data_IF_918929018150
#
_entry.id   IF_918929018150
#
_cell.length_a   1.000
_cell.length_b   1.000
_cell.length_c   1.000
_cell.angle_alpha   90.00
_cell.angle_beta   90.00
_cell.angle_gamma   90.00
#
_symmetry.space_group_name_H-M   'P 1'
#
loop_
_entity.id
_entity.type
_entity.pdbx_description
1 polymer ?
#
# COMPACT_ATOMS: atom_id res chain seq x y z
N UNK A 1 -8.90 -6.97 17.34
CA UNK A 1 -7.49 -6.84 17.37
C UNK A 1 -6.88 -7.51 16.04
N UNK A 2 -6.48 -7.59 15.18
CA UNK A 2 -5.87 -8.24 13.90
C UNK A 2 -5.02 -9.27 14.70
N UNK A 3 -4.69 -10.32 14.32
CA UNK A 3 -3.48 -11.47 14.36
C UNK A 3 -1.84 -10.50 14.13
N UNK A 4 -1.25 -11.17 15.05
CA UNK A 4 0.17 -10.49 14.88
C UNK A 4 1.39 -11.20 13.36
N UNK A 5 1.68 -10.47 12.92
CA UNK A 5 2.76 -10.68 11.64
C UNK A 5 3.61 -11.68 12.31
N UNK A 6 3.64 -12.77 11.66
CA UNK A 6 4.83 -14.33 11.81
C UNK A 6 5.41 -14.35 10.71
N UNK A 7 6.60 -14.21 11.01
CA UNK A 7 7.38 -14.72 10.15
C UNK A 7 8.39 -15.65 10.12
N UNK A 8 8.57 -16.69 9.04
CA UNK A 8 9.45 -18.02 9.48
C UNK A 8 10.66 -18.18 8.97
N UNK A 9 11.77 -18.19 9.24
CA UNK A 9 12.80 -18.21 8.08
C UNK A 9 12.76 -19.73 7.64
N UNK A 10 12.78 -19.77 6.51
CA UNK A 10 13.57 -21.84 6.16
C UNK A 10 14.91 -21.47 5.52
N UNK A 11 15.47 -22.42 5.61
CA UNK A 11 17.08 -22.76 5.39
C UNK A 11 16.40 -23.30 3.45
N UNK A 12 17.97 -22.89 2.79
CA UNK A 12 17.33 -22.96 1.49
C UNK A 12 18.87 -23.71 1.00
N UNK A 13 18.62 -24.65 0.04
CA UNK A 13 20.06 -25.46 -0.03
C UNK A 13 21.02 -24.55 -1.11
N UNK A 14 20.27 -23.67 -1.66
CA UNK A 14 21.32 -22.77 -2.29
C UNK A 14 22.32 -21.44 -0.81
N UNK A 15 23.67 -21.70 -0.88
CA UNK A 15 24.27 -20.59 0.40
C UNK A 15 23.93 -19.06 -0.11
N UNK A 16 23.90 -18.61 0.72
CA UNK A 16 23.57 -17.28 0.44
C UNK A 16 21.96 -16.87 -0.08
N UNK A 17 21.32 -18.21 0.02
CA UNK A 17 19.37 -17.26 -0.44
C UNK A 17 18.99 -17.95 1.07
N UNK A 18 18.06 -17.21 1.19
CA UNK A 18 17.52 -17.31 2.70
C UNK A 18 15.63 -17.01 1.97
N UNK A 19 14.53 -18.30 2.76
CA UNK A 19 13.48 -17.96 2.56
C UNK A 19 12.66 -17.76 3.92
N UNK A 20 11.85 -16.63 3.74
CA UNK A 20 10.91 -16.15 4.25
C UNK A 20 9.37 -16.36 4.31
N UNK A 21 8.38 -16.93 5.34
CA UNK A 21 7.25 -17.17 5.18
C UNK A 21 6.69 -16.55 6.11
N UNK A 22 5.53 -15.40 5.56
CA UNK A 22 4.67 -15.11 6.56
C UNK A 22 3.32 -15.31 6.44
N UNK A 23 2.47 -14.73 7.71
CA UNK A 23 1.61 -15.22 7.58
C UNK A 23 0.21 -14.13 6.62
N UNK A 24 1.14 -13.10 6.29
CA UNK A 24 0.43 -12.61 5.25
C UNK A 24 0.75 -12.77 3.95
N UNK A 25 0.17 -12.06 2.60
CA UNK A 25 0.38 -11.88 1.34
C UNK A 25 0.53 -10.70 0.98
N UNK A 26 2.06 -10.66 0.31
CA UNK A 26 2.86 -9.13 0.39
C UNK A 26 2.76 -9.23 -1.20
N UNK A 27 2.69 -9.68 -2.18
CA UNK A 27 1.93 -9.82 -3.51
C UNK A 27 0.77 -10.78 -3.66
N UNK A 28 -0.24 -9.65 -5.27
CA UNK A 28 -0.63 -10.38 -5.63
C UNK A 28 -0.69 -11.85 -6.22
N UNK A 29 -1.03 -12.41 -7.85
CA UNK A 29 -1.19 -13.33 -8.32
C UNK A 29 0.34 -13.44 -9.12
N UNK A 30 1.25 -12.26 -9.31
CA UNK A 30 2.55 -12.56 -9.77
C UNK A 30 3.45 -12.58 -8.91
N UNK A 31 4.76 -12.99 -9.53
CA UNK A 31 6.11 -13.39 -8.91
C UNK A 31 6.46 -11.24 -9.39
N UNK A 32 6.83 -10.74 -8.03
CA UNK A 32 7.77 -9.78 -8.30
C UNK A 32 9.30 -10.03 -7.91
N UNK A 33 10.41 -9.92 -8.34
CA UNK A 33 11.76 -9.91 -8.47
C UNK A 33 12.25 -7.95 -8.24
N UNK A 34 13.07 -8.10 -7.22
CA UNK A 34 13.94 -6.78 -7.56
C UNK A 34 15.47 -6.92 -7.34
N UNK A 35 16.29 -5.98 -7.98
CA UNK A 35 17.87 -6.58 -8.04
C UNK A 35 18.10 -5.19 -7.51
N UNK A 36 19.25 -4.73 -6.37
CA UNK A 36 19.54 -3.66 -5.27
C UNK A 36 20.63 -3.33 -7.05
N UNK A 37 20.46 -2.16 -7.31
CA UNK A 37 21.25 -1.49 -8.27
C UNK A 37 20.36 -1.60 -9.65
N UNK A 38 19.13 -2.42 -9.91
CA UNK A 38 18.83 -2.30 -11.02
C UNK A 38 18.19 -0.64 -12.09
N UNK A 39 19.15 -0.61 -13.23
CA UNK A 39 18.86 0.37 -13.87
C UNK A 39 17.47 0.63 -14.59
N UNK A 40 16.48 -0.40 -14.45
CA UNK A 40 15.33 -0.18 -14.64
C UNK A 40 14.16 0.27 -14.01
N UNK A 41 14.71 0.70 -12.22
CA UNK A 41 14.68 1.35 -11.39
C UNK A 41 13.34 0.91 -10.80
N UNK A 42 12.23 -0.07 -11.63
CA UNK A 42 11.24 -0.44 -11.22
C UNK A 42 11.19 -1.00 -9.60
N UNK A 43 12.13 -1.16 -8.69
CA UNK A 43 11.68 -1.16 -7.25
C UNK A 43 11.43 -0.21 -6.53
N UNK A 44 11.98 1.06 -7.56
CA UNK A 44 12.17 2.75 -6.67
C UNK A 44 10.96 3.27 -6.85
N UNK A 45 10.81 2.51 -8.09
CA UNK A 45 9.17 3.36 -8.87
C UNK A 45 7.80 2.30 -8.57
N UNK A 46 7.71 1.27 -7.94
CA UNK A 46 6.43 0.52 -7.80
C UNK A 46 5.92 0.58 -6.16
N UNK A 47 4.92 0.84 -6.05
CA UNK A 47 4.35 1.37 -5.04
C UNK A 47 3.51 0.02 -4.31
N UNK A 48 4.15 -1.41 -4.57
CA UNK A 48 3.49 -2.22 -4.02
C UNK A 48 4.25 -2.43 -2.73
N UNK A 49 3.61 -3.91 -2.18
CA UNK A 49 4.39 -3.53 -0.36
C UNK A 49 5.16 -4.82 -0.90
N UNK A 50 5.62 -5.17 -1.76
CA UNK A 50 6.84 -6.31 -2.08
C UNK A 50 8.36 -5.12 -2.49
N UNK A 51 7.42 -4.46 -2.98
CA UNK A 51 8.61 -3.17 -3.08
C UNK A 51 9.45 -2.30 -2.20
N UNK A 52 8.19 -2.08 -1.49
CA UNK A 52 8.60 -1.36 -0.08
C UNK A 52 9.52 -2.06 0.62
N UNK A 53 9.14 -3.53 0.78
CA UNK A 53 10.03 -4.29 1.72
C UNK A 53 11.37 -4.79 0.82
N UNK A 54 11.08 -4.87 -0.59
CA UNK A 54 12.64 -4.43 -0.84
C UNK A 54 13.59 -3.33 -0.98
N UNK A 55 12.91 -2.01 -0.58
CA UNK A 55 13.59 -0.90 -0.42
C UNK A 55 13.96 -1.28 0.83
N UNK A 56 13.23 -1.80 1.37
CA UNK A 56 14.16 -1.78 3.59
C UNK A 56 15.26 -2.65 3.69
N UNK A 57 14.80 -4.20 2.80
CA UNK A 57 15.85 -5.05 2.42
C UNK A 57 17.04 -4.66 2.43
N UNK A 58 17.07 -3.91 1.06
CA UNK A 58 18.38 -3.30 -0.08
C UNK A 58 18.62 -2.10 1.09
N UNK A 59 18.26 -1.54 1.90
CA UNK A 59 18.53 -0.21 2.94
C UNK A 59 19.80 -1.18 3.85
N UNK A 60 19.38 -2.22 4.26
CA UNK A 60 20.34 -2.67 5.00
C UNK A 60 21.99 -3.15 4.74
N UNK A 61 22.20 -3.01 3.42
CA UNK A 61 23.46 -3.13 2.68
C UNK A 61 23.62 -4.44 2.32
N UNK A 62 22.75 -5.83 2.94
CA UNK A 62 23.22 -7.05 3.27
C UNK A 62 22.56 -8.01 2.10
N UNK A 63 21.70 -7.21 1.37
CA UNK A 63 20.78 -7.83 0.10
C UNK A 63 21.07 -7.83 -0.91
N UNK A 64 21.32 -8.89 -2.05
CA UNK A 64 21.42 -8.39 -3.59
C UNK A 64 20.37 -8.32 -4.47
N UNK A 65 19.58 -9.15 -4.05
CA UNK A 65 18.18 -9.42 -4.43
C UNK A 65 17.37 -9.73 -3.69
N UNK A 66 15.88 -9.67 -4.21
CA UNK A 66 14.66 -9.71 -3.21
C UNK A 66 13.53 -10.22 -4.28
N UNK A 67 13.11 -11.49 -3.90
CA UNK A 67 12.02 -12.02 -4.80
C UNK A 67 10.70 -12.24 -3.81
N UNK A 68 9.21 -12.02 -4.25
CA UNK A 68 8.31 -12.12 -3.55
C UNK A 68 7.24 -12.90 -4.22
N UNK A 69 6.40 -13.97 -3.35
CA UNK A 69 5.06 -14.46 -4.31
C UNK A 69 4.20 -14.94 -3.07
N UNK A 70 3.40 -14.04 -3.11
CA UNK A 70 2.23 -14.11 -2.18
C UNK A 70 2.92 -14.16 -0.90
N UNK A 71 3.09 -15.12 -0.21
CA UNK A 71 3.62 -15.09 1.43
C UNK A 71 4.81 -15.46 1.91
N UNK A 72 5.85 -15.47 -0.19
CA UNK A 72 7.10 -16.61 0.46
C UNK A 72 7.78 -15.14 0.15
N UNK A 73 9.02 -14.83 0.66
CA UNK A 73 10.13 -13.85 0.42
C UNK A 73 11.27 -14.65 0.40
N UNK A 74 12.22 -14.83 -1.42
CA UNK A 74 13.10 -15.13 -1.07
C UNK A 74 14.40 -14.08 -1.14
N UNK A 75 15.39 -13.86 -0.43
CA UNK A 75 16.38 -12.74 -0.20
C UNK A 75 17.75 -13.82 -0.75
N UNK A 76 18.03 -12.83 -1.78
CA UNK A 76 19.59 -13.50 -1.87
C UNK A 76 20.67 -12.44 -0.93
N UNK A 77 21.36 -12.95 -0.03
CA UNK A 77 22.24 -12.52 0.52
C UNK A 77 23.33 -11.48 0.09
N UNK A 78 24.09 -10.78 -0.05
CA UNK A 78 25.37 -10.12 -0.26
C UNK A 78 26.29 -11.40 0.72
N UNK A 79 27.59 -11.08 -0.46
CA UNK A 79 28.79 -12.07 -0.28
C UNK A 79 29.45 -11.80 1.50
N UNK A 80 29.54 -12.77 2.35
CA UNK A 80 29.88 -12.52 3.38
C UNK A 80 29.13 -12.39 5.00
N UNK A 81 27.49 -11.75 4.18
CA UNK A 81 26.33 -11.55 4.95
C UNK A 81 25.76 -12.74 5.37
N UNK A 82 24.78 -12.91 6.46
CA UNK A 82 23.76 -13.65 7.12
C UNK A 82 22.96 -12.96 6.97
N UNK A 83 21.72 -13.87 7.52
CA UNK A 83 19.95 -13.65 7.57
C UNK A 83 19.51 -12.50 8.77
N UNK A 84 20.64 -12.52 10.08
CA UNK A 84 20.37 -12.39 11.13
C UNK A 84 19.45 -10.71 10.97
N UNK A 85 18.41 -10.94 11.66
CA UNK A 85 17.22 -9.51 12.11
C UNK A 85 16.79 -9.57 10.66
N UNK A 86 17.18 -9.89 9.41
CA UNK A 86 16.16 -9.55 8.27
C UNK A 86 14.42 -10.32 8.11
N UNK A 87 14.25 -10.85 9.08
CA UNK A 87 13.06 -11.35 9.37
C UNK A 87 12.19 -10.17 10.67
N UNK A 88 12.61 -9.51 11.21
CA UNK A 88 12.68 -8.02 11.87
C UNK A 88 11.88 -7.43 10.47
N UNK A 89 12.66 -7.24 9.57
CA UNK A 89 12.08 -6.07 8.24
C UNK A 89 11.11 -6.35 7.85
N UNK A 90 10.68 -7.68 7.79
CA UNK A 90 9.67 -8.39 7.11
C UNK A 90 8.59 -8.34 8.18
N UNK A 91 8.22 -8.87 9.22
CA UNK A 91 7.96 -8.43 10.23
C UNK A 91 7.09 -6.52 10.55
N UNK A 92 8.30 -5.99 10.80
CA UNK A 92 8.00 -4.63 10.68
C UNK A 92 6.94 -3.47 9.37
N UNK A 93 7.09 -4.19 8.35
CA UNK A 93 6.49 -3.91 7.25
C UNK A 93 5.11 -3.87 7.57
N UNK A 94 4.55 -4.06 8.26
CA UNK A 94 2.98 -3.98 9.15
C UNK A 94 2.82 -3.18 10.55
N UNK A 95 3.58 -1.49 10.06
CA UNK A 95 3.76 -0.95 11.33
C UNK A 95 2.75 -0.64 12.50
N UNK A 96 1.27 -1.20 12.33
CA UNK A 96 0.00 -0.81 12.87
C UNK A 96 0.26 -2.17 14.42
N UNK A 97 0.77 -3.44 14.15
CA UNK A 97 0.98 -4.21 15.05
C UNK A 97 2.30 -3.99 16.39
N UNK A 98 3.19 -2.94 16.33
CA UNK A 98 3.88 -2.61 17.23
C UNK A 98 3.22 -2.32 18.22
N UNK A 99 3.75 -3.06 19.23
CA UNK A 99 3.61 -2.15 20.66
C UNK A 99 4.04 -0.48 20.82
N UNK A 100 3.12 0.42 20.91
CA UNK A 100 3.73 2.03 20.74
C UNK A 100 3.11 2.83 19.95
N UNK A 101 2.64 1.74 18.72
CA UNK A 101 2.22 2.64 17.69
C UNK A 101 0.60 2.47 17.26
N UNK A 102 -0.01 3.45 17.11
CA UNK A 102 -1.04 4.16 17.16
C UNK A 102 -1.86 4.27 16.47
N UNK A 103 -2.66 3.53 15.82
CA UNK A 103 -3.40 3.48 14.76
C UNK A 103 -3.96 5.28 14.43
N UNK A 104 -3.65 6.09 13.23
CA UNK A 104 -4.56 7.33 12.83
C UNK A 104 -5.95 7.50 13.19
N UNK A 105 -6.48 8.21 14.06
CA UNK A 105 -7.39 8.60 13.66
C UNK A 105 -8.16 8.69 12.63
N UNK A 106 -9.92 8.02 12.59
CA UNK A 106 -10.56 8.36 11.65
C UNK A 106 -10.43 9.68 11.12
N UNK A 107 -10.48 10.72 11.70
CA UNK A 107 -10.49 12.71 11.62
C UNK A 107 -9.21 12.56 10.84
N UNK A 108 -8.30 11.91 11.35
CA UNK A 108 -6.49 12.07 10.42
C UNK A 108 -7.00 11.94 8.96
N UNK A 109 -8.02 10.93 8.64
CA UNK A 109 -8.04 9.79 7.29
C UNK A 109 -9.18 10.77 6.51
N UNK A 110 -9.81 11.68 7.23
CA UNK A 110 -10.47 12.43 6.62
C UNK A 110 -10.33 13.66 5.95
N UNK A 111 -9.65 13.84 4.36
CA UNK A 111 -9.27 15.04 3.86
C UNK A 111 -10.43 16.37 4.59
N UNK A 112 -9.73 17.34 4.98
CA UNK A 112 -9.97 18.41 5.57
C UNK A 112 -11.69 19.12 4.29
N UNK A 113 -12.84 18.70 4.56
CA UNK A 113 -13.80 19.52 3.74
C UNK A 113 -13.23 20.61 3.41
N UNK A 114 -12.90 21.20 2.34
CA UNK A 114 -12.96 22.36 1.91
C UNK A 114 -14.29 22.84 1.81
N UNK A 115 -14.60 23.95 2.59
CA UNK A 115 -15.95 24.51 2.65
C UNK A 115 -16.59 24.92 1.62
N UNK A 116 -17.66 24.08 0.89
CA UNK A 116 -17.70 23.84 -0.36
C UNK A 116 -19.27 24.90 -0.22
N UNK A 117 -19.13 26.53 -0.41
CA UNK A 117 -20.45 27.10 -0.95
C UNK A 117 -20.99 26.41 -1.97
N UNK A 118 -22.32 25.77 -1.32
CA UNK A 118 -23.46 25.10 -1.88
C UNK A 118 -23.77 26.25 -2.66
N UNK A 119 -23.86 25.99 -4.07
CA UNK A 119 -24.42 26.63 -5.22
C UNK A 119 -26.10 25.69 -5.43
N UNK A 120 -26.89 27.14 -5.11
CA UNK A 120 -28.41 27.18 -5.19
C UNK A 120 -28.96 25.87 -6.64
N UNK A 121 -29.47 24.94 -6.02
CA UNK A 121 -30.09 24.19 -7.25
C UNK A 121 -31.68 24.48 -7.09
N UNK A 122 -32.36 24.72 -8.11
CA UNK A 122 -33.37 24.65 -8.46
C UNK A 122 -34.32 23.43 -8.48
N UNK A 123 -35.00 23.00 -7.48
CA UNK A 123 -34.87 21.36 -7.78
C UNK A 123 -36.39 21.22 -8.41
N UNK A 124 -36.80 22.18 -9.26
CA UNK A 124 -37.68 22.11 -10.51
C UNK A 124 -39.27 22.08 -9.79
N UNK A 125 -39.59 22.23 -8.62
CA UNK A 125 -40.56 22.56 -7.99
C UNK A 125 -40.84 21.12 -7.47
N UNK A 126 -39.83 20.20 -6.92
CA UNK A 126 -39.86 18.34 -6.57
C UNK A 126 -39.18 18.98 -5.41
N UNK A 127 -40.23 18.70 -4.27
CA UNK A 127 -39.86 18.68 -2.74
C UNK A 127 -38.82 17.34 -2.74
N UNK A 128 -39.12 16.55 -3.30
CA UNK A 128 -38.31 15.06 -2.50
C UNK A 128 -36.91 15.36 -3.36
N UNK A 129 -37.06 15.56 -4.49
CA UNK A 129 -35.60 15.98 -5.19
C UNK A 129 -34.99 17.53 -4.27
N UNK A 130 -35.95 18.38 -3.51
CA UNK A 130 -34.96 19.53 -3.19
C UNK A 130 -34.11 18.59 -1.37
N UNK A 131 -35.02 17.69 -1.04
CA UNK A 131 -34.50 16.98 0.03
C UNK A 131 -33.38 16.07 -0.43
N UNK A 132 -33.47 15.46 -1.28
CA UNK A 132 -32.39 14.58 -2.08
C UNK A 132 -31.06 15.18 -2.06
N UNK A 133 -31.00 16.37 -2.85
CA UNK A 133 -29.61 17.00 -2.82
C UNK A 133 -28.85 18.23 -2.26
N UNK A 134 -29.61 17.98 -0.64
CA UNK A 134 -29.05 18.52 0.69
C UNK A 134 -28.04 16.98 1.17
N UNK A 135 -28.51 16.11 0.73
CA UNK A 135 -28.06 15.14 0.81
C UNK A 135 -26.77 14.56 0.46
N UNK A 136 -26.24 15.29 -1.10
CA UNK A 136 -24.85 14.82 -2.04
C UNK A 136 -24.11 16.25 -1.78
N UNK A 137 -23.12 15.79 -1.37
CA UNK A 137 -21.91 16.34 -1.63
C UNK A 137 -21.61 17.53 -3.10
N UNK A 138 -21.93 18.78 -2.54
CA UNK A 138 -21.24 19.82 -3.77
C UNK A 138 -20.58 19.18 -4.67
N UNK A 139 -19.47 18.90 -4.81
CA UNK A 139 -17.95 18.62 -5.87
C UNK A 139 -19.40 17.46 -6.93
N UNK A 140 -19.91 16.28 -6.12
CA UNK A 140 -20.35 15.81 -7.17
C UNK A 140 -21.06 16.08 -7.84
N UNK A 141 -22.34 17.05 -7.34
CA UNK A 141 -22.81 17.77 -8.06
C UNK A 141 -22.40 18.79 -9.52
N UNK A 142 -21.09 19.37 -9.00
CA UNK A 142 -20.67 20.30 -10.35
C UNK A 142 -20.25 19.09 -11.09
N UNK A 143 -19.62 17.61 -10.68
CA UNK A 143 -19.43 17.06 -11.83
C UNK A 143 -20.15 16.50 -12.49
N UNK A 144 -21.10 16.25 -12.11
CA UNK A 144 -22.98 15.14 -12.72
C UNK A 144 -22.92 17.05 -13.96
N UNK A 145 -22.85 18.18 -13.31
CA UNK A 145 -22.96 19.11 -14.35
C UNK A 145 -22.25 19.28 -15.72
N UNK A 146 -20.64 19.17 -15.46
CA UNK A 146 -19.51 19.23 -16.35
C UNK A 146 -19.85 17.92 -17.74
N UNK A 147 -20.34 17.03 -16.59
CA UNK A 147 -20.59 15.35 -17.64
C UNK A 147 -21.91 15.72 -18.35
N UNK A 148 -23.05 16.68 -17.95
CA UNK A 148 -24.07 17.02 -18.87
C UNK A 148 -23.80 17.82 -19.59
N UNK A 149 -22.66 19.02 -19.70
CA UNK A 149 -22.71 19.53 -20.33
C UNK A 149 -21.91 19.50 -21.26
N UNK A 150 -20.91 18.75 -21.39
CA UNK A 150 -20.17 17.68 -22.35
C UNK A 150 -21.11 16.40 -23.50
N UNK A 151 -22.01 16.25 -22.92
CA UNK A 151 -23.59 15.61 -23.86
C UNK A 151 -23.83 16.45 -24.36
N UNK A 152 -24.02 17.89 -24.00
CA UNK A 152 -24.35 18.59 -25.31
C UNK A 152 -23.81 19.44 -26.31
N UNK A 153 -22.70 19.24 -26.08
CA UNK A 153 -22.03 19.98 -27.22
C UNK A 153 -21.32 18.76 -28.34
#
# INVERSE_FOLDING_TARGET
MGQPVVVVEKPSRCPGIVRFEANRSLSGMGHESFVNGDASGHFARAVTPSAELARRLFATGRVSAVHVYQNVITVDLEKGFDSTGLADVVRDLYQYWKPGMEPPAFEDLVPAEEASSAPTIDPGGDPKLAEALKKVPAHLLERSRAARARLKG
#
